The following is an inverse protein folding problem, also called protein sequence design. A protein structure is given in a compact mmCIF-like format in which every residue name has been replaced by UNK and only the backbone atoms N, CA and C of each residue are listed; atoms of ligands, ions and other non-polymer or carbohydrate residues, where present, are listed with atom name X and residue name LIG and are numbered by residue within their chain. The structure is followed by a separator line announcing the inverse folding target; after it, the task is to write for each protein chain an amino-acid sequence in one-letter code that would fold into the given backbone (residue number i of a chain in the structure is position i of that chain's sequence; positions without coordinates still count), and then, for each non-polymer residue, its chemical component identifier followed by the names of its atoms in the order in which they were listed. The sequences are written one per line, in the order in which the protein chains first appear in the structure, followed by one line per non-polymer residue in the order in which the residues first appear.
data_IF_122777706091
#
_entry.id   IF_122777706091
#
_cell.length_a   1.000
_cell.length_b   1.000
_cell.length_c   1.000
_cell.angle_alpha   90.00
_cell.angle_beta   90.00
_cell.angle_gamma   90.00
#
_symmetry.space_group_name_H-M   'P 1'
#
loop_
_entity.id
_entity.type
_entity.pdbx_description
1 polymer ?
#
# COMPACT_ATOMS: atom_id res chain seq x y z
N UNK A 1 32.25 37.19 -12.07
CA UNK A 1 31.11 36.02 -12.75
C UNK A 1 30.17 35.41 -11.98
N UNK A 2 29.51 36.02 -11.63
CA UNK A 2 28.39 35.55 -10.85
C UNK A 2 27.39 34.20 -11.13
N UNK A 3 27.95 33.04 -11.45
CA UNK A 3 27.36 31.77 -12.02
C UNK A 3 25.90 31.72 -10.71
N UNK A 4 24.99 32.65 -11.44
CA UNK A 4 23.85 32.11 -10.73
C UNK A 4 23.16 30.58 -10.64
N UNK A 5 23.22 30.02 -9.74
CA UNK A 5 22.59 28.67 -9.49
C UNK A 5 21.59 28.83 -9.85
N UNK A 6 21.44 27.82 -11.25
CA UNK A 6 19.64 27.59 -11.74
C UNK A 6 18.79 27.25 -10.83
N UNK A 7 17.76 28.02 -11.05
CA UNK A 7 16.71 27.82 -10.15
C UNK A 7 15.96 26.50 -10.76
N UNK A 8 15.68 25.86 -9.94
CA UNK A 8 14.64 24.24 -9.98
C UNK A 8 13.28 24.78 -10.74
N UNK A 9 12.23 24.07 -11.68
CA UNK A 9 11.10 24.20 -12.04
C UNK A 9 10.25 22.85 -11.91
N UNK A 10 9.16 22.19 -10.77
CA UNK A 10 8.76 21.07 -10.64
C UNK A 10 7.29 21.21 -11.53
N UNK A 11 7.71 20.71 -13.07
CA UNK A 11 6.53 20.37 -13.85
C UNK A 11 5.76 18.68 -14.06
N UNK A 12 4.73 19.09 -13.90
CA UNK A 12 3.56 18.13 -14.40
C UNK A 12 3.70 17.33 -16.21
N UNK A 13 4.87 16.21 -16.13
CA UNK A 13 5.00 15.80 -17.62
C UNK A 13 3.62 15.63 -18.18
N UNK A 14 3.17 16.02 -19.55
CA UNK A 14 2.24 15.77 -20.49
C UNK A 14 2.56 14.44 -21.15
N UNK A 15 1.09 13.69 -21.66
CA UNK A 15 1.31 12.40 -21.97
C UNK A 15 2.49 12.51 -23.04
N UNK A 16 2.57 13.29 -24.02
CA UNK A 16 3.34 12.90 -25.35
C UNK A 16 5.38 13.11 -24.70
N UNK A 17 5.42 13.12 -23.34
CA UNK A 17 6.78 13.11 -23.17
C UNK A 17 6.95 12.31 -21.81
N UNK A 18 5.81 11.86 -21.07
CA UNK A 18 5.87 10.69 -19.87
C UNK A 18 7.05 9.60 -20.17
N UNK A 19 6.97 9.21 -21.40
CA UNK A 19 7.99 8.34 -21.96
C UNK A 19 9.86 8.49 -21.50
N UNK A 20 9.82 9.36 -21.64
CA UNK A 20 11.44 10.18 -21.64
C UNK A 20 11.42 10.20 -20.29
N UNK A 21 10.72 10.91 -19.52
CA UNK A 21 11.29 10.93 -18.06
C UNK A 21 11.38 9.96 -17.44
N UNK A 22 10.22 8.91 -17.95
CA UNK A 22 9.93 7.62 -17.01
C UNK A 22 11.17 6.74 -17.43
N UNK A 23 11.73 6.46 -18.88
CA UNK A 23 13.13 5.45 -18.86
C UNK A 23 13.96 6.56 -18.09
N UNK A 24 14.32 7.33 -18.23
CA UNK A 24 15.74 8.49 -17.03
C UNK A 24 15.33 7.95 -15.91
N UNK A 25 14.13 8.29 -14.99
CA UNK A 25 13.81 7.65 -14.10
C UNK A 25 14.32 6.01 -14.00
N UNK A 26 13.80 5.14 -14.27
CA UNK A 26 13.93 3.95 -14.54
C UNK A 26 15.60 3.00 -15.00
N UNK A 27 15.91 4.17 -15.67
CA UNK A 27 17.78 3.94 -15.70
C UNK A 27 18.25 4.16 -14.21
N UNK A 28 18.01 4.54 -13.42
CA UNK A 28 18.36 5.15 -12.18
C UNK A 28 18.58 4.84 -11.08
N UNK A 29 17.41 3.02 -10.55
CA UNK A 29 16.99 2.40 -9.90
C UNK A 29 17.30 1.03 -9.73
N UNK A 30 16.90 0.58 -9.11
CA UNK A 30 17.23 -1.17 -9.76
C UNK A 30 16.14 -1.87 -10.68
N UNK A 31 16.64 -2.89 -11.20
CA UNK A 31 16.12 -3.69 -12.60
C UNK A 31 14.66 -4.24 -11.76
N UNK A 32 14.55 -4.51 -10.75
CA UNK A 32 12.90 -4.93 -10.05
C UNK A 32 12.41 -3.53 -9.86
N UNK A 33 12.79 -2.66 -9.12
CA UNK A 33 12.20 -1.26 -9.15
C UNK A 33 11.61 -1.03 -10.05
N UNK A 34 12.77 -1.16 -11.24
CA UNK A 34 12.10 -0.70 -12.74
C UNK A 34 11.09 -1.12 -13.09
N UNK A 35 10.85 -2.89 -13.01
CA UNK A 35 10.13 -3.22 -13.52
C UNK A 35 8.62 -3.40 -13.00
N UNK A 36 8.68 -3.40 -11.55
CA UNK A 36 7.44 -3.12 -10.85
C UNK A 36 6.82 -2.07 -11.17
N UNK A 37 7.31 -0.41 -11.27
CA UNK A 37 6.83 0.47 -11.88
C UNK A 37 6.71 0.45 -12.84
N UNK A 38 6.66 -0.37 -14.22
CA UNK A 38 6.72 -0.40 -15.47
C UNK A 38 5.00 -1.47 -15.53
N UNK A 39 5.19 -2.35 -14.73
CA UNK A 39 3.79 -3.08 -15.00
C UNK A 39 2.87 -2.38 -14.25
N UNK A 40 2.65 -1.43 -13.48
CA UNK A 40 1.87 -0.48 -12.69
C UNK A 40 1.64 0.48 -13.55
N UNK A 41 2.19 0.84 -14.26
CA UNK A 41 1.91 2.38 -15.53
C UNK A 41 1.45 1.51 -16.76
N UNK A 42 1.65 0.00 -17.28
CA UNK A 42 1.07 -0.31 -18.03
C UNK A 42 -0.22 -0.62 -17.58
N UNK A 43 -0.35 -1.27 -16.59
CA UNK A 43 -1.79 -1.96 -16.28
C UNK A 43 -2.62 -1.08 -16.24
N UNK A 44 -2.46 0.43 -15.57
CA UNK A 44 -3.14 1.27 -15.70
C UNK A 44 -3.38 2.25 -17.66
N UNK A 45 -2.07 1.74 -18.55
CA UNK A 45 -2.47 2.18 -19.74
C UNK A 45 -4.01 1.53 -20.23
N UNK A 46 -3.97 0.00 -20.12
CA UNK A 46 -4.90 -1.42 -20.00
C UNK A 46 -6.41 -1.08 -19.86
N UNK A 47 -6.19 -1.01 -18.94
CA UNK A 47 -7.28 -0.44 -17.44
C UNK A 47 -8.02 0.61 -18.12
N UNK A 48 -7.13 1.91 -18.84
CA UNK A 48 -8.08 2.88 -19.15
C UNK A 48 -8.50 2.67 -20.79
N UNK A 49 -7.84 1.66 -21.63
CA UNK A 49 -8.30 1.32 -22.52
C UNK A 49 -9.84 0.01 -22.73
N UNK A 50 -9.94 -0.37 -21.62
CA UNK A 50 -11.06 -0.91 -21.25
C UNK A 50 -12.05 0.07 -20.57
N UNK A 51 -11.95 1.11 -20.68
CA UNK A 51 -12.66 2.28 -19.53
C UNK A 51 -13.04 2.00 -18.58
N UNK A 52 -12.38 1.59 -17.28
CA UNK A 52 -11.78 2.08 -16.54
C UNK A 52 -11.09 3.21 -15.96
N UNK A 53 -12.23 3.89 -15.10
CA UNK A 53 -11.76 5.12 -14.83
C UNK A 53 -10.36 5.59 -13.26
N UNK A 54 -10.65 3.81 -12.90
CA UNK A 54 -9.75 4.08 -11.67
C UNK A 54 -8.05 4.58 -11.67
N UNK A 55 -7.86 5.29 -10.86
CA UNK A 55 -6.82 5.98 -10.45
C UNK A 55 -5.97 6.67 -11.83
N UNK A 56 -4.90 7.88 -11.36
CA UNK A 56 -4.18 8.84 -12.26
C UNK A 56 -2.88 8.22 -12.14
N UNK A 57 -2.08 8.33 -12.82
CA UNK A 57 -0.76 8.21 -12.25
C UNK A 57 -0.15 9.62 -13.24
N UNK A 58 0.76 10.09 -12.50
CA UNK A 58 0.74 11.58 -12.02
C UNK A 58 2.72 11.28 -12.69
N UNK A 59 3.79 12.07 -13.63
CA UNK A 59 4.80 12.18 -13.50
C UNK A 59 4.77 13.71 -13.59
N UNK A 60 6.05 13.98 -12.39
CA UNK A 60 6.44 15.21 -12.63
C UNK A 60 7.77 14.87 -12.35
N UNK A 61 8.81 15.93 -13.22
CA UNK A 61 10.09 16.11 -13.49
C UNK A 61 10.55 17.76 -13.04
N UNK A 62 11.80 17.71 -11.97
CA UNK A 62 12.26 19.59 -12.15
C UNK A 62 13.41 19.67 -13.00
N UNK A 63 13.03 20.69 -13.39
CA UNK A 63 13.73 21.14 -14.52
C UNK A 63 14.75 22.12 -14.08
N UNK A 64 15.77 22.85 -14.71
CA UNK A 64 16.43 24.77 -14.91
C UNK A 64 15.09 25.63 -15.19
N UNK A 65 15.23 26.16 -14.69
CA UNK A 65 14.63 27.52 -14.58
C UNK A 65 14.91 27.99 -16.45
N UNK A 66 13.75 28.30 -17.48
CA UNK A 66 14.37 28.12 -18.55
C UNK A 66 14.69 26.78 -19.71
N UNK A 67 14.73 25.46 -18.97
CA UNK A 67 14.84 25.02 -19.51
C UNK A 67 13.37 24.30 -20.26
N UNK A 68 13.25 23.25 -21.18
CA UNK A 68 12.48 23.00 -21.97
C UNK A 68 12.26 20.77 -21.42
N UNK A 69 10.93 20.62 -21.07
CA UNK A 69 10.42 19.16 -20.65
C UNK A 69 11.41 18.48 -21.81
N UNK A 70 11.15 19.15 -23.49
CA UNK A 70 11.20 18.56 -24.71
C UNK A 70 13.06 18.29 -25.03
N UNK A 71 13.88 18.79 -24.67
CA UNK A 71 14.98 19.25 -24.53
C UNK A 71 16.46 18.65 -23.60
N UNK A 72 15.98 18.98 -22.33
CA UNK A 72 16.33 18.70 -21.29
C UNK A 72 16.41 17.51 -20.21
N UNK A 73 17.25 16.79 -19.73
CA UNK A 73 17.07 15.61 -19.25
C UNK A 73 16.44 16.54 -17.10
N UNK A 74 15.62 15.60 -16.70
CA UNK A 74 15.31 16.13 -15.57
C UNK A 74 16.58 16.29 -14.63
N UNK A 75 16.16 16.78 -13.22
CA UNK A 75 17.44 16.90 -12.81
C UNK A 75 17.16 16.14 -11.20
N UNK A 76 14.93 15.39 -11.39
CA UNK A 76 14.73 15.00 -10.19
C UNK A 76 13.53 14.50 -10.96
N UNK A 77 13.01 13.20 -10.25
CA UNK A 77 11.71 13.02 -10.95
C UNK A 77 10.62 12.49 -9.74
N UNK A 78 9.51 12.18 -9.82
CA UNK A 78 8.52 11.99 -8.88
C UNK A 78 7.61 11.02 -9.70
N UNK A 79 7.13 9.97 -9.34
CA UNK A 79 5.61 9.61 -9.84
C UNK A 79 4.62 8.75 -8.79
N UNK A 80 3.77 9.20 -9.17
CA UNK A 80 2.54 8.84 -8.18
C UNK A 80 1.20 8.34 -9.14
N UNK A 81 0.93 7.32 -7.90
CA UNK A 81 -0.75 6.65 -8.64
C UNK A 81 -2.05 7.15 -7.37
N UNK A 82 -2.64 7.69 -8.20
CA UNK A 82 -4.21 8.03 -7.42
C UNK A 82 -4.34 6.22 -7.31
N UNK A 83 -4.49 6.24 -5.77
CA UNK A 83 -5.21 4.31 -5.66
C UNK A 83 -6.40 4.51 -4.62
N UNK A 84 -6.91 5.48 -4.14
CA UNK A 84 -8.31 5.59 -3.44
C UNK A 84 -8.35 7.43 -3.87
N UNK A 85 -9.69 7.89 -3.82
CA UNK A 85 -10.13 9.37 -3.89
C UNK A 85 -9.27 10.10 -3.41
N UNK A 86 -8.75 9.44 -1.69
CA UNK A 86 -8.78 10.42 -1.09
C UNK A 86 -7.21 10.13 -1.06
N UNK A 87 -6.53 9.33 -1.61
CA UNK A 87 -5.17 9.20 -1.24
C UNK A 87 -4.32 8.78 -2.61
N UNK A 88 -2.89 9.11 -2.67
CA UNK A 88 -2.05 8.69 -3.88
C UNK A 88 -0.33 7.69 -3.23
N UNK A 89 -0.51 6.89 -3.74
CA UNK A 89 0.73 6.27 -3.63
C UNK A 89 2.29 6.99 -4.13
N UNK A 90 3.40 7.05 -4.03
CA UNK A 90 4.71 7.51 -4.27
C UNK A 90 4.89 6.09 -4.85
N UNK A 91 5.31 6.17 -6.31
CA UNK A 91 5.92 4.58 -6.70
C UNK A 91 7.46 5.22 -6.99
N UNK A 92 7.62 6.35 -7.08
CA UNK A 92 9.11 6.00 -7.51
C UNK A 92 9.52 7.77 -6.90
N UNK A 93 10.42 8.03 -6.70
CA UNK A 93 11.07 9.22 -6.01
C UNK A 93 13.02 9.22 -6.43
N UNK A 94 12.96 9.94 -7.42
CA UNK A 94 15.15 9.54 -8.26
C UNK A 94 15.52 11.24 -8.06
N UNK A 95 16.47 11.31 -7.15
CA UNK A 95 17.29 12.42 -6.85
C UNK A 95 18.53 12.15 -8.37
N UNK A 96 18.63 13.18 -8.83
CA UNK A 96 20.00 12.71 -10.19
C UNK A 96 20.97 11.99 -9.80
N UNK A 97 21.68 11.10 -10.27
CA UNK A 97 22.74 10.13 -9.52
C UNK A 97 23.88 11.21 -9.37
N UNK A 98 24.12 11.29 -8.18
CA UNK A 98 25.68 12.47 -7.22
C UNK A 98 26.85 11.78 -8.46
N UNK A 99 27.18 12.96 -9.54
CA UNK A 99 27.23 12.89 -10.58
C UNK A 99 29.13 12.80 -10.01
N UNK A 100 29.35 11.67 -10.64
CA UNK A 100 31.39 11.11 -10.84
C UNK A 100 31.73 12.91 -11.62
N UNK A 101 32.79 13.70 -11.04
CA UNK A 101 33.15 14.13 -11.06
C UNK A 101 32.73 15.58 -11.02
N UNK A 102 32.47 16.41 -10.19
CA UNK A 102 32.95 17.69 -10.14
C UNK A 102 33.46 17.69 -8.14
N UNK A 103 34.64 17.66 -7.85
CA UNK A 103 35.16 18.15 -6.63
C UNK A 103 35.41 19.47 -6.56
N UNK A 104 34.13 19.81 -6.03
CA UNK A 104 33.90 21.27 -6.03
C UNK A 104 33.13 21.85 -4.56
N UNK A 105 33.81 21.65 -3.63
CA UNK A 105 33.69 22.40 -2.28
C UNK A 105 32.98 23.62 -2.88
N UNK A 106 32.13 24.14 -1.82
CA UNK A 106 31.25 25.41 -1.80
C UNK A 106 30.27 26.20 -2.81
N UNK A 107 29.48 25.71 -2.23
CA UNK A 107 28.50 27.13 -2.40
C UNK A 107 27.25 27.24 -1.55
N UNK A 108 27.52 27.94 -0.52
CA UNK A 108 26.16 27.93 0.59
C UNK A 108 25.46 28.98 0.14
N UNK A 109 24.30 27.92 -1.04
CA UNK A 109 22.90 28.90 -1.34
C UNK A 109 22.04 27.69 -1.26
N UNK A 110 20.89 28.30 -0.89
CA UNK A 110 19.65 26.85 -0.84
C UNK A 110 19.80 26.09 -2.11
N UNK A 111 20.19 25.44 -2.52
CA UNK A 111 19.96 24.86 -3.50
C UNK A 111 18.67 23.58 -3.83
N UNK A 112 18.01 24.31 -3.71
CA UNK A 112 16.37 23.06 -3.73
C UNK A 112 16.94 21.84 -4.20
N UNK A 113 16.60 21.00 -3.16
CA UNK A 113 16.80 19.71 -3.47
C UNK A 113 15.63 19.04 -4.81
N UNK A 114 16.11 18.78 -5.63
CA UNK A 114 15.54 18.29 -7.27
C UNK A 114 14.66 17.54 -7.14
N UNK A 115 14.25 16.33 -6.55
CA UNK A 115 13.42 15.39 -6.03
C UNK A 115 12.17 15.90 -4.85
N UNK A 116 12.46 16.71 -4.04
CA UNK A 116 11.41 18.17 -3.61
C UNK A 116 10.68 18.97 -4.64
N UNK A 117 11.67 19.55 -5.55
CA UNK A 117 10.68 19.98 -6.51
C UNK A 117 9.78 19.18 -7.53
N UNK A 118 10.33 17.95 -7.98
CA UNK A 118 9.67 17.62 -8.77
C UNK A 118 8.06 16.62 -7.59
N UNK A 119 8.52 16.52 -6.45
CA UNK A 119 7.88 15.75 -5.85
C UNK A 119 6.49 17.09 -5.38
N UNK A 120 6.74 18.46 -5.27
CA UNK A 120 5.84 20.00 -4.89
C UNK A 120 5.10 19.92 -6.45
N UNK A 121 5.52 19.62 -7.58
CA UNK A 121 4.48 19.52 -8.70
C UNK A 121 3.35 18.02 -8.84
N UNK A 122 4.04 17.25 -8.19
CA UNK A 122 3.02 16.16 -7.70
C UNK A 122 2.00 16.63 -6.96
N UNK A 123 2.58 17.34 -5.84
CA UNK A 123 1.33 17.05 -4.60
C UNK A 123 0.54 18.46 -5.20
N UNK A 124 0.79 19.72 -5.80
CA UNK A 124 0.04 20.60 -6.53
C UNK A 124 -0.83 19.37 -7.71
N UNK A 125 -0.82 18.60 -8.43
CA UNK A 125 -1.56 17.86 -8.95
C UNK A 125 -2.40 17.29 -8.12
N UNK A 126 -2.17 16.77 -7.63
CA UNK A 126 -3.20 15.72 -6.54
C UNK A 126 -3.88 16.89 -5.74
N UNK A 127 -3.95 17.86 -5.56
CA UNK A 127 -4.50 18.87 -4.57
C UNK A 127 -5.68 18.95 -5.78
N UNK A 128 -4.88 19.61 -6.94
CA UNK A 128 -6.14 19.94 -8.10
C UNK A 128 -7.17 18.53 -8.43
N UNK A 129 -6.70 17.87 -8.22
CA UNK A 129 -7.78 16.64 -8.59
C UNK A 129 -8.25 16.33 -6.96
N UNK A 130 -7.97 16.63 -5.42
CA UNK A 130 -8.67 16.66 -4.56
C UNK A 130 -8.51 15.49 -4.20
N UNK A 131 -7.16 15.14 -3.66
CA UNK A 131 -6.05 13.99 -3.21
C UNK A 131 -5.64 14.90 -2.44
N UNK A 132 -6.11 14.37 -0.99
CA UNK A 132 -5.55 14.74 -0.48
C UNK A 132 -4.74 14.32 1.05
N UNK A 133 -3.92 13.12 0.83
CA UNK A 133 -2.77 12.32 1.37
C UNK A 133 -2.34 11.50 0.22
N UNK A 134 -0.74 11.89 0.20
CA UNK A 134 0.14 10.92 -0.40
C UNK A 134 1.10 10.39 0.30
N UNK A 135 1.04 8.92 0.48
CA UNK A 135 1.96 7.88 0.97
C UNK A 135 3.08 7.42 0.18
N UNK A 136 4.11 6.57 0.93
CA UNK A 136 4.93 6.09 0.28
C UNK A 136 5.41 5.14 1.38
N UNK A 137 6.36 4.21 1.12
CA UNK A 137 6.98 3.04 1.62
C UNK A 137 8.34 3.16 1.35
N UNK A 138 8.96 2.29 2.40
CA UNK A 138 10.22 2.33 2.97
C UNK A 138 11.01 0.91 3.16
N UNK A 139 11.64 0.31 2.64
CA UNK A 139 12.33 -0.82 3.21
C UNK A 139 13.86 -0.35 3.60
N UNK A 140 14.54 0.39 3.27
CA UNK A 140 16.19 0.78 3.63
C UNK A 140 16.20 2.37 4.30
N UNK A 141 17.17 2.20 5.12
CA UNK A 141 17.46 3.70 5.80
C UNK A 141 17.26 5.09 4.54
N UNK A 142 17.83 4.61 3.67
CA UNK A 142 18.34 5.55 2.42
C UNK A 142 17.41 6.28 1.80
N UNK A 143 16.12 5.61 1.57
CA UNK A 143 14.70 5.79 1.11
C UNK A 143 14.21 6.33 2.56
N UNK A 144 14.29 6.20 3.80
CA UNK A 144 13.96 6.80 5.03
C UNK A 144 14.00 8.19 5.11
N UNK A 145 15.63 8.46 5.19
CA UNK A 145 16.29 9.71 4.93
C UNK A 145 16.15 10.54 3.96
N UNK A 146 15.54 9.94 2.49
CA UNK A 146 14.86 10.37 2.03
C UNK A 146 13.62 11.09 1.54
N UNK A 147 12.98 10.39 2.39
CA UNK A 147 11.15 10.88 2.27
C UNK A 147 11.21 11.67 3.72
N UNK A 148 12.10 11.83 4.75
CA UNK A 148 12.32 12.35 5.54
C UNK A 148 12.66 14.16 4.79
N UNK A 149 13.30 14.26 4.18
CA UNK A 149 14.35 15.30 3.59
C UNK A 149 13.19 16.37 2.86
N UNK A 150 11.60 15.33 2.22
CA UNK A 150 11.24 16.21 1.46
C UNK A 150 9.98 16.26 1.66
N UNK A 151 9.60 15.63 3.33
CA UNK A 151 8.58 16.47 4.39
C UNK A 151 7.74 15.16 4.33
N UNK A 152 8.27 14.03 4.05
CA UNK A 152 7.29 13.01 4.90
C UNK A 152 7.56 12.87 6.38
N UNK A 153 6.06 12.19 6.99
CA UNK A 153 6.30 11.78 8.49
C UNK A 153 6.30 10.34 8.53
N UNK A 154 6.97 9.39 9.00
CA UNK A 154 6.54 8.06 9.26
C UNK A 154 5.11 7.85 9.75
N UNK A 155 4.59 7.15 9.49
CA UNK A 155 3.24 7.04 10.26
C UNK A 155 2.73 5.62 10.86
N UNK A 156 3.73 4.53 9.98
CA UNK A 156 3.57 3.34 10.63
C UNK A 156 5.01 2.67 9.65
N UNK A 157 5.21 1.31 11.23
CA UNK A 157 5.64 0.78 10.61
C UNK A 157 5.72 -0.79 10.74
N UNK A 158 5.57 -1.53 9.51
CA UNK A 158 4.39 -2.23 8.64
C UNK A 158 5.75 -3.60 8.49
N UNK A 159 5.36 -5.15 9.22
CA UNK A 159 5.76 -6.46 8.47
C UNK A 159 5.20 -6.88 7.65
N UNK A 160 5.30 -6.92 6.16
CA UNK A 160 4.98 -8.31 6.19
C UNK A 160 5.13 -9.31 6.53
N UNK A 161 4.07 -10.30 6.44
CA UNK A 161 4.16 -11.80 7.05
C UNK A 161 3.67 -12.93 5.88
N UNK A 162 4.05 -13.98 6.15
CA UNK A 162 3.65 -15.21 5.24
C UNK A 162 3.32 -16.42 6.01
N UNK A 163 2.57 -16.91 5.61
CA UNK A 163 2.47 -18.28 6.30
C UNK A 163 2.11 -19.21 4.84
N UNK A 164 2.94 -20.86 4.68
CA UNK A 164 3.27 -21.34 3.90
C UNK A 164 1.29 -22.52 4.66
N UNK A 165 0.78 -23.23 3.57
CA UNK A 165 -0.16 -23.92 4.08
C UNK A 165 -0.54 -25.12 3.60
N UNK A 166 1.04 -25.95 3.69
CA UNK A 166 1.66 -27.49 3.42
C UNK A 166 0.66 -27.86 4.90
N UNK A 167 0.52 -29.48 4.89
CA UNK A 167 0.29 -29.95 5.45
C UNK A 167 0.99 -30.48 6.32
N UNK A 168 2.50 -30.08 6.83
CA UNK A 168 3.30 -30.07 7.74
C UNK A 168 2.85 -29.08 8.13
N UNK A 169 2.21 -27.85 8.49
CA UNK A 169 1.92 -26.81 9.41
C UNK A 169 0.60 -27.19 9.86
N UNK A 170 0.35 -28.13 9.25
CA UNK A 170 -1.58 -28.13 9.81
C UNK A 170 -1.78 -28.85 11.24
N UNK A 171 -1.27 -29.51 11.81
CA UNK A 171 -0.81 -30.40 12.91
C UNK A 171 -0.33 -29.35 13.92
N UNK A 172 0.51 -28.25 13.80
CA UNK A 172 0.64 -27.08 14.46
C UNK A 172 -0.41 -26.21 14.59
N UNK A 173 -1.29 -26.00 13.57
CA UNK A 173 -2.05 -25.08 13.93
C UNK A 173 -3.32 -25.46 14.83
N UNK A 174 -3.85 -27.13 14.37
CA UNK A 174 -4.66 -27.93 15.30
C UNK A 174 -4.63 -28.09 16.84
N UNK A 175 -3.21 -27.78 17.59
CA UNK A 175 -2.48 -27.34 18.48
C UNK A 175 -3.27 -25.84 19.15
N UNK A 176 -3.04 -24.71 18.00
CA UNK A 176 -4.17 -23.52 18.76
C UNK A 176 -5.07 -23.68 19.45
N UNK A 177 -5.28 -23.96 20.83
CA UNK A 177 -6.08 -23.92 21.60
C UNK A 177 -7.10 -23.35 21.33
N UNK A 178 -8.30 -22.86 20.96
CA UNK A 178 -9.19 -21.76 21.58
C UNK A 178 -9.82 -22.01 22.78
N UNK A 179 -8.96 -21.23 23.88
CA UNK A 179 -9.60 -21.39 25.28
C UNK A 179 -10.89 -21.20 25.60
N UNK A 180 -11.72 -20.51 24.32
CA UNK A 180 -12.83 -19.52 24.86
C UNK A 180 -13.46 -20.19 23.61
N UNK A 181 -14.32 -21.10 23.31
CA UNK A 181 -15.51 -21.28 22.08
C UNK A 181 -15.99 -20.27 21.61
N UNK A 182 -16.52 -19.93 20.61
CA UNK A 182 -17.07 -18.66 20.19
C UNK A 182 -18.26 -18.87 20.71
N UNK A 183 -19.19 -17.87 20.65
CA UNK A 183 -20.71 -17.91 21.23
C UNK A 183 -21.35 -18.75 20.41
N UNK A 184 -22.15 -19.36 20.40
CA UNK A 184 -23.20 -20.38 19.84
C UNK A 184 -23.99 -18.88 18.77
N UNK A 185 -24.46 -18.52 18.85
CA UNK A 185 -25.24 -17.75 18.19
C UNK A 185 -24.17 -16.20 16.74
N UNK A 186 -23.25 -17.01 16.41
CA UNK A 186 -22.22 -16.40 15.46
C UNK A 186 -22.29 -16.98 13.91
N UNK A 187 -22.11 -16.01 13.15
CA UNK A 187 -22.08 -16.51 12.02
C UNK A 187 -21.46 -15.55 11.04
N UNK A 188 -20.83 -16.31 10.02
CA UNK A 188 -19.72 -16.03 9.05
C UNK A 188 -20.99 -16.02 7.55
N UNK A 189 -20.68 -14.94 7.37
CA UNK A 189 -21.63 -14.21 5.79
C UNK A 189 -20.67 -13.75 4.74
N UNK A 190 -20.18 -14.50 3.60
CA UNK A 190 -19.62 -14.20 2.47
C UNK A 190 -20.30 -12.78 2.10
N UNK A 191 -19.39 -12.28 1.01
CA UNK A 191 -19.74 -10.63 0.88
C UNK A 191 -20.62 -11.07 -0.43
N UNK A 192 -20.41 -12.49 -1.50
CA UNK A 192 -21.15 -12.91 -2.24
C UNK A 192 -22.75 -12.75 -1.80
N UNK A 193 -22.76 -13.86 -0.85
CA UNK A 193 -24.14 -13.81 0.02
C UNK A 193 -25.13 -12.57 0.68
N UNK A 194 -24.32 -11.82 0.76
CA UNK A 194 -24.53 -10.78 0.83
C UNK A 194 -25.55 -9.50 -0.25
N UNK A 195 -24.96 -10.44 -1.56
CA UNK A 195 -25.61 -9.62 -2.69
C UNK A 195 -25.19 -8.12 -2.56
N UNK A 196 -26.42 -7.20 -3.16
CA UNK A 196 -25.87 -5.86 -3.49
C UNK A 196 -25.76 -4.72 -2.23
N UNK A 197 -26.05 -5.55 -1.12
CA UNK A 197 -25.60 -4.57 0.30
C UNK A 197 -24.29 -5.13 0.99
N UNK A 198 -23.38 -5.67 0.46
CA UNK A 198 -21.87 -6.64 1.12
C UNK A 198 -21.13 -4.98 1.00
N UNK A 199 -21.21 -3.93 0.18
CA UNK A 199 -20.46 -2.95 -0.03
C UNK A 199 -20.62 -1.93 1.30
N UNK A 200 -22.03 -1.95 1.74
CA UNK A 200 -22.43 -1.02 3.07
C UNK A 200 -22.39 -1.45 3.98
N UNK A 201 -22.51 -3.10 4.17
CA UNK A 201 -21.90 -3.97 5.57
C UNK A 201 -20.70 -4.17 5.32
N UNK A 202 -19.98 -3.87 4.37
CA UNK A 202 -18.20 -3.86 4.84
C UNK A 202 -17.77 -2.58 5.29
N UNK A 203 -18.27 -1.74 4.97
CA UNK A 203 -17.44 -0.41 5.34
C UNK A 203 -17.92 0.25 6.45
N UNK A 204 -19.38 -0.11 6.95
CA UNK A 204 -20.28 -0.30 8.54
C UNK A 204 -19.44 -0.69 9.17
N UNK A 205 -18.87 -1.89 9.17
CA UNK A 205 -18.36 -3.13 10.05
C UNK A 205 -17.10 -2.87 9.59
N UNK A 206 -15.95 -2.04 9.12
CA UNK A 206 -14.87 -1.93 9.00
C UNK A 206 -14.63 -0.11 10.12
N UNK A 207 -15.40 0.78 9.63
CA UNK A 207 -15.26 1.87 10.72
C UNK A 207 -15.60 1.29 11.62
N UNK A 208 -16.51 0.44 12.77
CA UNK A 208 -17.10 0.28 13.54
C UNK A 208 -15.62 -0.48 14.37
N UNK A 209 -14.77 -1.25 13.66
CA UNK A 209 -13.30 -1.48 13.79
C UNK A 209 -12.57 -0.77 14.39
N UNK A 210 -12.77 0.86 13.90
CA UNK A 210 -11.43 1.62 13.72
C UNK A 210 -11.83 1.74 15.19
N UNK A 211 -12.83 2.60 15.74
CA UNK A 211 -12.84 2.90 17.10
C UNK A 211 -11.64 1.92 18.35
N UNK A 212 -10.91 2.36 19.05
CA UNK A 212 -9.59 2.44 19.72
C UNK A 212 -9.09 1.20 19.04
N UNK A 213 -8.49 1.21 18.02
CA UNK A 213 -7.72 0.41 16.93
C UNK A 213 -6.61 0.48 17.42
N UNK A 214 -5.10 -0.31 17.54
CA UNK A 214 -4.26 0.34 17.66
C UNK A 214 -3.33 -0.15 16.36
N UNK A 215 -4.10 -0.29 15.15
CA UNK A 215 -3.25 -0.39 13.63
C UNK A 215 -3.45 0.89 13.04
N UNK A 216 -2.07 1.30 12.64
CA UNK A 216 -2.15 2.66 11.68
C UNK A 216 -2.36 3.68 13.08
N UNK A 217 -1.68 4.00 13.86
CA UNK A 217 -2.51 5.29 14.80
C UNK A 217 -1.62 6.57 13.91
N UNK A 218 -0.90 6.45 13.03
CA UNK A 218 0.05 7.58 12.54
C UNK A 218 -0.66 8.26 11.25
N UNK A 219 -1.76 7.07 10.87
CA UNK A 219 -2.51 8.08 10.48
C UNK A 219 -3.96 8.65 10.65
N UNK A 220 -3.60 8.85 11.77
CA UNK A 220 -5.15 9.40 12.33
C UNK A 220 -4.89 11.21 12.42
N UNK A 221 -5.62 11.59 11.72
CA UNK A 221 -5.67 13.15 10.95
C UNK A 221 -5.51 13.59 9.60
N UNK A 222 -5.09 12.59 8.87
CA UNK A 222 -4.30 11.98 7.78
C UNK A 222 -5.63 12.07 6.84
N UNK A 223 -6.44 10.64 7.74
CA UNK A 223 -7.71 9.89 6.88
C UNK A 223 -9.14 9.93 7.51
N UNK A 224 -9.70 10.03 7.44
CA UNK A 224 -10.90 9.77 7.76
C UNK A 224 -11.54 8.06 7.80
N UNK A 225 -12.25 7.31 8.41
CA UNK A 225 -12.17 6.14 9.00
C UNK A 225 -13.21 5.82 8.16
N UNK A 226 -14.12 6.50 7.56
CA UNK A 226 -14.92 6.24 6.16
C UNK A 226 -14.33 6.02 5.04
N UNK A 227 -13.37 7.07 4.69
CA UNK A 227 -12.51 6.91 3.32
C UNK A 227 -11.52 5.60 3.13
N UNK A 228 -11.23 5.51 4.44
CA UNK A 228 -10.68 4.12 4.59
C UNK A 228 -11.23 2.92 3.96
N UNK A 229 -12.26 2.99 4.83
CA UNK A 229 -13.26 1.69 4.78
C UNK A 229 -13.75 2.00 3.64
N UNK A 230 -14.06 3.21 2.78
CA UNK A 230 -14.53 2.79 1.50
C UNK A 230 -13.44 2.57 0.58
N UNK A 231 -12.78 2.53 0.59
CA UNK A 231 -11.10 2.28 -0.44
C UNK A 231 -11.02 0.84 -0.04
N UNK A 232 -10.91 0.06 0.84
CA UNK A 232 -11.16 -1.06 1.31
C UNK A 232 -11.97 -2.00 0.38
N UNK A 233 -13.31 -1.23 0.52
CA UNK A 233 -14.37 -2.15 -0.20
C UNK A 233 -14.17 -2.33 -1.27
N UNK A 234 -14.08 -0.95 -1.76
CA UNK A 234 -13.72 -0.44 -3.41
C UNK A 234 -12.29 -1.04 -4.14
N UNK A 235 -11.69 -1.58 -3.46
CA UNK A 235 -10.35 -2.07 -3.42
C UNK A 235 -10.54 -3.16 -4.68
N UNK A 236 -9.64 -2.96 -5.69
CA UNK A 236 -10.25 -4.28 -6.96
C UNK A 236 -9.34 -5.37 -6.45
N UNK A 237 -10.12 -6.54 -6.78
CA UNK A 237 -9.78 -7.91 -6.72
C UNK A 237 -9.80 -8.55 -5.48
N UNK A 238 -10.78 -7.80 -4.69
CA UNK A 238 -11.34 -8.72 -3.50
C UNK A 238 -12.34 -9.67 -4.15
N UNK A 239 -11.96 -10.94 -3.49
CA UNK A 239 -12.61 -12.38 -3.50
C UNK A 239 -14.07 -12.37 -2.49
N UNK A 240 -15.00 -11.70 -3.01
CA UNK A 240 -16.53 -11.94 -2.27
C UNK A 240 -16.88 -13.27 -2.14
N UNK A 241 -16.31 -14.93 -2.68
CA UNK A 241 -15.94 -15.69 -1.86
C UNK A 241 -15.48 -15.98 -1.14
N UNK A 242 -14.94 -15.35 -0.66
CA UNK A 242 -13.76 -16.13 0.07
C UNK A 242 -13.62 -14.55 1.76
N UNK A 243 -13.85 -13.71 0.95
CA UNK A 243 -14.13 -12.39 1.85
C UNK A 243 -15.26 -12.52 2.91
N UNK A 244 -15.85 -12.20 4.19
CA UNK A 244 -16.93 -12.31 4.80
C UNK A 244 -16.76 -11.38 6.02
N UNK A 245 -18.17 -11.18 6.67
CA UNK A 245 -18.50 -10.34 7.72
C UNK A 245 -18.70 -11.53 8.67
N UNK A 246 -18.66 -11.01 10.04
CA UNK A 246 -18.63 -11.99 11.27
C UNK A 246 -20.16 -10.89 11.97
N UNK A 247 -21.13 -11.82 12.36
CA UNK A 247 -22.83 -11.64 12.99
C UNK A 247 -22.10 -11.94 14.06
N UNK A 248 -22.75 -11.33 15.02
CA UNK A 248 -22.88 -11.89 16.48
C UNK A 248 -24.07 -11.62 17.15
N UNK A 249 -24.69 -12.17 18.10
CA UNK A 249 -26.49 -11.72 18.30
C UNK A 249 -26.92 -10.60 17.84
N UNK A 250 -27.14 -11.20 16.25
CA UNK A 250 -27.48 -10.00 15.24
C UNK A 250 -26.75 -8.86 14.70
N UNK A 251 -25.36 -8.50 15.34
CA UNK A 251 -25.01 -7.30 14.86
C UNK A 251 -23.55 -7.90 13.61
N UNK A 252 -23.09 -6.66 12.62
CA UNK A 252 -21.92 -7.06 12.52
C UNK A 252 -20.80 -6.88 13.27
N UNK A 253 -19.29 -7.68 13.45
CA UNK A 253 -19.34 -8.01 14.69
C UNK A 253 -17.26 -8.28 14.21
N UNK A 254 -17.01 -8.49 13.29
CA UNK A 254 -15.72 -8.76 12.48
C UNK A 254 -15.89 -8.85 10.70
N UNK A 255 -15.34 -8.12 9.87
CA UNK A 255 -14.77 -8.08 8.94
C UNK A 255 -13.32 -9.37 8.61
N UNK A 256 -13.21 -10.20 7.47
CA UNK A 256 -12.38 -10.53 7.07
C UNK A 256 -11.94 -10.13 5.30
N UNK A 257 -11.59 -9.58 4.63
CA UNK A 257 -10.91 -9.32 3.13
C UNK A 257 -9.91 -10.11 3.00
N UNK A 258 -10.05 -10.71 2.10
CA UNK A 258 -9.07 -11.63 1.36
C UNK A 258 -9.31 -11.27 -0.28
N UNK A 259 -8.16 -11.30 -0.63
CA UNK A 259 -7.50 -11.06 -2.22
C UNK A 259 -6.86 -12.15 -2.99
N UNK A 260 -6.49 -12.75 -4.17
CA UNK A 260 -5.53 -13.25 -5.30
C UNK A 260 -4.11 -12.52 -4.49
N UNK A 261 -3.13 -13.70 -4.00
CA UNK A 261 -1.82 -12.78 -4.20
C UNK A 261 -1.16 -12.62 -5.83
N UNK A 262 -0.80 -11.42 -6.53
CA UNK A 262 -0.71 -11.50 -7.66
C UNK A 262 -1.32 -10.84 -8.85
N UNK A 263 -2.95 -11.16 -8.00
CA UNK A 263 -3.88 -10.15 -9.20
C UNK A 263 -3.55 -9.10 -9.43
N UNK A 264 -3.98 -8.47 -10.74
CA UNK A 264 -3.33 -6.87 -11.05
C UNK A 264 -4.19 -6.32 -10.43
N UNK A 265 -4.24 -6.06 -8.82
CA UNK A 265 -4.78 -4.58 -8.22
C UNK A 265 -4.00 -3.66 -8.38
N UNK A 266 -4.33 -2.92 -9.10
CA UNK A 266 -3.63 -1.30 -9.41
C UNK A 266 -4.30 -0.29 -8.36
N UNK A 267 -3.15 -0.81 -7.26
CA UNK A 267 -3.30 -0.10 -6.53
C UNK A 267 -2.79 -0.40 -5.02
N UNK A 268 -1.43 -1.40 -5.20
CA UNK A 268 -1.21 -1.81 -3.75
C UNK A 268 -0.09 -2.27 -3.59
N UNK A 269 0.57 -1.53 -2.51
CA UNK A 269 1.95 -1.53 -1.89
C UNK A 269 2.54 -2.97 -2.50
N UNK A 270 4.06 -3.10 -3.53
CA UNK A 270 4.41 -3.94 -3.08
C UNK A 270 4.17 -5.29 -2.28
N UNK A 271 3.22 -5.95 -3.19
CA UNK A 271 2.77 -7.56 -2.66
C UNK A 271 3.78 -8.24 -3.11
N UNK A 272 3.97 -9.61 -1.66
CA UNK A 272 5.13 -10.74 -2.17
C UNK A 272 5.18 -11.57 -3.87
N UNK A 273 4.12 -10.48 -4.89
CA UNK A 273 4.42 -11.17 -5.76
C UNK A 273 5.97 -11.05 -6.14
N UNK A 274 6.76 -11.57 -6.60
CA UNK A 274 7.74 -12.30 -7.66
C UNK A 274 8.98 -12.45 -7.01
N UNK A 275 9.46 -12.80 -5.71
CA UNK A 275 10.85 -13.41 -5.50
C UNK A 275 10.63 -14.91 -5.95
N UNK A 276 10.28 -15.85 -5.98
CA UNK A 276 9.79 -17.26 -6.26
C UNK A 276 9.36 -18.11 -7.49
N UNK A 277 9.85 -18.05 -8.67
CA UNK A 277 9.75 -18.60 -9.54
C UNK A 277 9.49 -19.85 -9.47
N UNK A 278 8.14 -20.25 -9.39
CA UNK A 278 8.46 -21.75 -9.25
C UNK A 278 6.89 -22.05 -9.14
N UNK A 279 6.16 -22.67 -10.10
CA UNK A 279 5.09 -23.07 -10.55
C UNK A 279 4.98 -24.01 -9.83
N UNK A 280 4.19 -24.13 -8.86
CA UNK A 280 3.54 -24.78 -7.35
C UNK A 280 1.78 -24.71 -7.66
N UNK A 281 1.48 -26.07 -7.90
CA UNK A 281 -0.29 -25.54 -7.97
C UNK A 281 -0.89 -24.88 -6.66
N UNK A 282 -1.75 -24.05 -7.16
CA UNK A 282 -2.90 -23.61 -6.17
C UNK A 282 -2.78 -22.18 -5.52
N UNK A 283 -3.60 -21.26 -5.50
CA UNK A 283 -3.52 -20.02 -5.59
C UNK A 283 -2.99 -19.48 -4.81
N UNK A 284 -1.88 -18.20 -4.19
CA UNK A 284 -1.55 -17.16 -2.84
C UNK A 284 -2.49 -16.06 -3.02
N UNK A 285 -3.05 -16.19 -1.75
CA UNK A 285 -3.81 -15.53 -1.14
C UNK A 285 -3.33 -14.17 -0.07
N UNK A 286 -3.70 -13.33 -0.32
CA UNK A 286 -3.60 -12.20 0.66
C UNK A 286 -4.65 -12.12 1.61
N UNK A 287 -4.61 -11.43 2.72
CA UNK A 287 -5.36 -10.78 3.57
C UNK A 287 -5.29 -9.34 3.34
N UNK A 288 -6.30 -8.76 3.06
CA UNK A 288 -5.93 -7.25 2.63
C UNK A 288 -6.79 -6.47 4.17
N UNK A 289 -7.20 -7.25 4.95
CA UNK A 289 -8.14 -6.71 6.37
C UNK A 289 -8.80 -7.71 7.06
N UNK A 290 -8.38 -7.57 8.42
CA UNK A 290 -9.11 -7.80 9.68
C UNK A 290 -9.10 -7.25 10.72
N UNK A 291 -10.79 -6.99 10.99
CA UNK A 291 -11.10 -6.10 11.84
C UNK A 291 -12.14 -6.79 12.75
N UNK A 292 -12.07 -6.36 14.04
CA UNK A 292 -13.26 -6.52 15.26
C UNK A 292 -13.80 -5.26 15.68
N UNK A 293 -14.55 -5.64 15.89
CA UNK A 293 -15.56 -3.91 16.48
C UNK A 293 -14.83 -4.62 18.55
N UNK A 294 -14.97 -3.60 18.76
CA UNK A 294 -13.97 -3.29 20.37
C UNK A 294 -14.60 -3.79 21.47
N UNK A 295 -15.97 -4.30 21.01
CA UNK A 295 -16.93 -5.05 22.36
C UNK A 295 -16.72 -6.87 22.23
N UNK A 296 -15.87 -7.22 21.35
CA UNK A 296 -15.39 -8.50 20.92
C UNK A 296 -13.82 -8.68 21.44
N UNK A 297 -13.22 -7.23 21.34
CA UNK A 297 -11.64 -7.21 21.64
C UNK A 297 -11.47 -8.16 23.33
N UNK A 298 -9.93 -8.90 23.12
CA UNK A 298 -9.93 -9.31 24.73
C UNK A 298 -10.05 -10.30 25.02
N UNK A 299 -11.31 -11.26 24.27
CA UNK A 299 -12.20 -12.37 24.55
C UNK A 299 -11.99 -13.60 24.02
N UNK A 300 -10.94 -12.96 22.68
CA UNK A 300 -10.39 -14.48 21.69
C UNK A 300 -10.47 -14.50 20.56
N UNK A 301 -11.76 -13.58 20.02
CA UNK A 301 -11.97 -13.67 18.81
C UNK A 301 -10.93 -13.57 17.73
N UNK A 302 -9.56 -12.62 17.90
CA UNK A 302 -9.20 -13.07 16.81
C UNK A 302 -8.50 -14.09 16.55
N UNK A 303 -8.33 -15.26 17.58
CA UNK A 303 -8.22 -16.30 17.22
C UNK A 303 -9.04 -16.91 16.25
N UNK A 304 -10.61 -16.68 16.70
CA UNK A 304 -11.51 -17.05 15.78
C UNK A 304 -11.23 -16.62 14.41
N UNK A 305 -11.19 -15.63 14.03
CA UNK A 305 -11.27 -14.96 12.86
C UNK A 305 -9.82 -15.92 12.26
N UNK A 306 -8.97 -15.55 12.83
CA UNK A 306 -7.57 -16.35 11.97
C UNK A 306 -8.00 -17.74 11.49
N UNK A 307 -8.48 -18.70 12.37
CA UNK A 307 -8.69 -20.02 12.30
C UNK A 307 -10.08 -19.83 11.21
N UNK A 308 -11.05 -18.88 11.08
CA UNK A 308 -11.98 -19.14 9.53
C UNK A 308 -11.11 -18.72 8.39
N UNK A 309 -10.46 -17.78 8.39
CA UNK A 309 -9.31 -17.30 7.68
C UNK A 309 -8.59 -18.52 6.85
N UNK A 310 -7.95 -19.53 8.04
CA UNK A 310 -7.10 -20.51 7.66
C UNK A 310 -7.57 -21.69 7.29
N UNK A 311 -9.67 -21.61 7.88
CA UNK A 311 -10.47 -22.57 6.95
C UNK A 311 -10.82 -22.54 5.53
N UNK A 312 -10.72 -21.16 5.33
CA UNK A 312 -11.59 -20.89 4.12
C UNK A 312 -10.05 -20.92 2.99
N UNK A 313 -9.37 -20.41 3.35
CA UNK A 313 -7.76 -20.73 2.62
C UNK A 313 -7.75 -22.25 2.39
N UNK A 314 -7.71 -22.95 2.86
CA UNK A 314 -7.42 -24.34 2.58
C UNK A 314 -8.23 -24.99 1.97
N UNK A 315 -10.02 -24.87 2.22
CA UNK A 315 -10.86 -24.82 1.22
C UNK A 315 -11.07 -24.44 -0.22
N UNK A 316 -10.38 -23.28 -0.18
CA UNK A 316 -9.92 -22.78 -1.83
C UNK A 316 -8.76 -23.26 -2.55
N UNK A 317 -7.54 -24.58 -1.49
CA UNK A 317 -6.92 -24.89 -2.18
C UNK A 317 -5.62 -24.09 -1.92
N UNK A 318 -5.67 -22.89 -1.45
CA UNK A 318 -4.89 -21.50 -1.40
C UNK A 318 -3.16 -22.30 -0.81
N UNK A 319 -1.93 -22.12 -1.20
CA UNK A 319 -0.60 -22.61 -0.73
C UNK A 319 -0.17 -21.49 0.54
N UNK A 320 -0.37 -20.29 0.26
CA UNK A 320 0.42 -19.48 0.66
C UNK A 320 -1.27 -18.32 1.24
N UNK A 321 -0.37 -18.09 2.30
CA UNK A 321 -1.06 -16.41 2.83
C UNK A 321 -0.53 -15.25 3.65
N UNK A 322 -0.44 -14.16 2.35
CA UNK A 322 0.44 -12.98 3.35
C UNK A 322 -0.84 -12.37 3.63
N UNK A 323 -0.08 -11.28 4.85
CA UNK A 323 -0.54 -10.31 5.30
C UNK A 323 0.54 -8.92 5.68
N UNK A 324 0.34 -8.11 5.63
CA UNK A 324 0.91 -6.88 6.32
C UNK A 324 0.29 -6.73 7.90
N UNK A 325 1.06 -6.10 8.33
CA UNK A 325 0.22 -5.38 9.83
C UNK A 325 1.50 -5.02 10.36
N UNK A 326 0.74 -3.66 10.75
CA UNK A 326 1.23 -2.72 11.68
C UNK A 326 2.19 -3.02 13.09
N UNK A 327 3.39 -2.65 13.24
CA UNK A 327 3.81 -3.47 14.58
C UNK A 327 3.79 -2.75 16.05
N UNK A 328 2.98 -1.92 15.43
CA UNK A 328 2.05 -1.38 16.69
C UNK A 328 0.89 -1.77 17.38
N UNK A 329 0.39 -2.72 16.39
CA UNK A 329 -0.68 -3.29 16.73
C UNK A 329 -0.59 -4.93 17.55
N UNK A 330 0.76 -4.85 18.37
CA UNK A 330 0.87 -5.96 19.37
C UNK A 330 0.52 -7.34 19.27
N UNK A 331 -1.31 -6.96 19.31
CA UNK A 331 -1.98 -7.85 19.60
C UNK A 331 -2.44 -8.48 18.37
N UNK A 332 -2.10 -8.34 16.92
CA UNK A 332 -2.33 -8.89 16.20
C UNK A 332 -0.75 -9.75 15.59
N UNK A 333 0.08 -8.89 15.66
CA UNK A 333 1.52 -9.71 15.38
C UNK A 333 1.69 -10.88 16.17
N UNK A 334 1.13 -11.00 17.70
CA UNK A 334 1.21 -12.12 18.73
C UNK A 334 0.44 -13.36 17.89
N UNK A 335 -0.57 -12.79 17.30
CA UNK A 335 -1.64 -13.92 16.64
C UNK A 335 -1.08 -14.45 15.59
N UNK A 336 -0.53 -13.54 14.72
CA UNK A 336 -0.09 -14.25 13.57
C UNK A 336 1.04 -15.36 13.76
N UNK A 337 2.23 -14.77 14.86
CA UNK A 337 3.17 -15.32 15.11
C UNK A 337 2.55 -16.65 15.76
N UNK A 338 1.64 -16.54 16.56
CA UNK A 338 1.59 -18.07 17.21
C UNK A 338 0.53 -18.46 16.22
N UNK A 339 0.29 -18.45 14.96
CA UNK A 339 -0.56 -19.34 13.82
C UNK A 339 0.82 -19.62 12.90
N UNK A 340 1.87 -19.19 13.21
CA UNK A 340 3.37 -19.85 12.72
C UNK A 340 3.65 -18.94 11.35
N UNK A 341 3.19 -17.25 11.11
CA UNK A 341 3.19 -16.51 10.36
C UNK A 341 5.14 -16.13 10.65
N UNK A 342 5.36 -15.85 9.39
CA UNK A 342 6.86 -15.37 9.63
C UNK A 342 7.10 -14.10 8.84
N UNK A 343 8.07 -13.49 9.36
CA UNK A 343 8.46 -12.11 8.79
C UNK A 343 9.17 -12.19 7.68
N UNK A 344 8.64 -11.99 6.53
CA UNK A 344 9.43 -11.68 5.15
C UNK A 344 10.13 -10.07 5.06
N UNK A 345 9.50 -9.18 5.46
CA UNK A 345 9.84 -7.87 4.97
C UNK A 345 9.76 -6.74 6.25
N UNK A 346 10.30 -5.59 6.50
CA UNK A 346 9.48 -4.41 7.17
C UNK A 346 10.04 -3.42 6.13
N UNK A 347 9.02 -2.59 6.26
CA UNK A 347 8.38 -1.58 5.52
C UNK A 347 8.22 -0.48 6.53
N UNK A 348 8.49 0.72 5.93
CA UNK A 348 8.38 2.25 6.88
C UNK A 348 7.13 2.67 6.17
N UNK A 349 5.70 3.25 6.43
CA UNK A 349 5.18 3.74 5.95
C UNK A 349 4.99 5.37 6.27
N UNK A 350 5.21 5.94 5.24
CA UNK A 350 4.97 7.45 5.42
C UNK A 350 4.54 8.15 4.40
N UNK A 351 3.56 9.27 5.39
CA UNK A 351 2.52 10.33 4.78
C UNK A 351 2.81 11.69 4.73
N UNK A 352 2.64 12.51 3.59
CA UNK A 352 2.79 13.73 3.51
C UNK A 352 1.25 14.35 3.36
N UNK A 353 0.60 15.53 3.67
CA UNK A 353 -0.36 16.37 3.20
C UNK A 353 0.09 16.79 1.98
N UNK A 354 -0.97 16.56 1.19
CA UNK A 354 -0.64 17.34 -0.26
C UNK A 354 -1.06 19.10 0.12
N UNK A 355 -1.74 19.29 0.75
CA UNK A 355 -1.99 20.79 1.65
C UNK A 355 -0.59 20.87 2.10
N UNK A 356 0.18 22.10 1.67
CA UNK A 356 1.27 22.23 2.91
C UNK A 356 2.31 23.82 1.94
#
# INVERSE_FOLDING_TARGET
MHTSNPMLIGRVIGSGWQGRCLEWALGEVSPELAESVRVRIEGHRLGRSLGRTDGAIIIAGAYPAGGSVENDDPHGVAIAEVTMPDQADLLLLVDPPLGGGRSGRESCGEQRDPAAVALGAVRRALREMGVGYLQATSETWREESRLERVGFCRVANVAVMSLELDGAQERAHERVHIDRPPPADHRWVTLEGLGAGWRSAVIATVEATFEGSQDSLGLVGYREAFAVAAGLADSSGLDHRLSRLLRVGGDWAGVLLIAPLGGVSAGDDGGLGDRAGGSLEGPDLELRYLGITPRLRGSGWGVTIVTELLRVARGDGARRIGVSVDLASGAAVAIYRRFGWREVVRRGVWGCRTEG
#
